data_IF_294883875145
#
_entry.id   IF_294883875145
#
_cell.length_a   1.000
_cell.length_b   1.000
_cell.length_c   1.000
_cell.angle_alpha   90.00
_cell.angle_beta   90.00
_cell.angle_gamma   90.00
#
_symmetry.space_group_name_H-M   'P 1'
#
loop_
_entity.id
_entity.type
_entity.pdbx_description
1 polymer ?
#
# COMPACT_ATOMS: atom_id res chain seq x y z
N UNK A 1 18.91 -15.32 -4.79
CA UNK A 1 20.92 -15.28 -4.58
C UNK A 1 20.83 -14.08 -4.61
N UNK A 2 20.12 -13.11 -5.75
CA UNK A 2 21.08 -12.11 -5.37
C UNK A 2 19.89 -10.94 -3.98
N UNK A 3 19.01 -11.47 -3.54
CA UNK A 3 18.55 -10.47 -2.49
C UNK A 3 19.33 -10.46 -0.97
N UNK A 4 19.69 -12.48 -1.08
CA UNK A 4 20.33 -12.55 -0.17
C UNK A 4 22.01 -12.22 0.20
N UNK A 5 22.54 -11.44 -0.54
CA UNK A 5 23.68 -11.36 -0.42
C UNK A 5 23.90 -9.89 -0.04
N UNK A 6 22.63 -9.10 -0.52
CA UNK A 6 22.39 -7.39 -0.72
C UNK A 6 22.16 -7.56 1.32
N UNK A 7 21.05 -8.43 1.61
CA UNK A 7 21.05 -8.13 3.51
C UNK A 7 22.30 -8.13 4.40
N UNK A 8 23.43 -8.94 3.95
CA UNK A 8 24.33 -9.73 4.91
C UNK A 8 25.40 -8.90 5.63
N UNK A 9 25.61 -7.63 4.81
CA UNK A 9 26.51 -6.59 5.30
C UNK A 9 25.82 -5.41 5.74
N UNK A 10 24.69 -5.44 6.22
CA UNK A 10 23.97 -4.38 7.02
C UNK A 10 23.55 -4.80 8.22
N UNK A 11 22.98 -5.41 8.26
CA UNK A 11 21.94 -6.42 9.01
C UNK A 11 23.30 -7.35 9.80
N UNK A 12 23.17 -6.50 10.88
CA UNK A 12 24.48 -6.83 12.11
C UNK A 12 24.30 -8.37 13.08
N UNK A 13 23.01 -7.58 13.34
CA UNK A 13 21.85 -8.53 14.63
C UNK A 13 21.11 -9.97 14.34
N UNK A 14 21.76 -10.98 14.34
CA UNK A 14 21.08 -12.48 14.55
C UNK A 14 19.31 -12.20 14.44
N UNK A 15 18.74 -11.33 15.07
CA UNK A 15 17.60 -11.65 15.38
C UNK A 15 16.87 -10.45 14.21
N UNK A 16 17.61 -9.87 13.13
CA UNK A 16 17.01 -8.85 12.62
C UNK A 16 17.29 -9.94 11.23
N UNK A 17 18.26 -10.80 10.82
CA UNK A 17 18.08 -11.71 10.02
C UNK A 17 17.16 -12.62 10.41
N UNK A 18 17.00 -13.10 11.06
CA UNK A 18 15.96 -13.80 11.46
C UNK A 18 14.44 -13.15 11.11
N UNK A 19 14.46 -12.01 11.14
CA UNK A 19 13.09 -11.30 11.13
C UNK A 19 12.23 -10.94 9.80
N UNK A 20 13.72 -10.59 8.91
CA UNK A 20 13.59 -10.53 7.36
C UNK A 20 13.54 -12.33 6.43
N UNK A 21 14.29 -13.02 7.23
CA UNK A 21 14.09 -14.32 6.59
C UNK A 21 12.40 -14.99 6.97
N UNK A 22 12.06 -14.79 8.21
CA UNK A 22 10.54 -14.47 8.81
C UNK A 22 9.78 -14.12 7.70
N UNK A 23 9.75 -12.74 7.54
CA UNK A 23 8.92 -11.76 6.79
C UNK A 23 8.72 -11.85 5.21
N UNK A 24 9.71 -12.63 4.52
CA UNK A 24 10.25 -13.02 3.57
C UNK A 24 9.45 -14.33 3.04
N UNK A 25 9.10 -15.43 3.73
CA UNK A 25 8.78 -16.61 3.92
C UNK A 25 7.68 -16.51 3.70
N UNK A 26 6.78 -15.73 4.67
CA UNK A 26 5.70 -15.49 5.12
C UNK A 26 4.51 -14.38 4.05
N UNK A 27 5.60 -13.47 3.00
CA UNK A 27 4.99 -12.90 2.38
C UNK A 27 5.03 -13.70 1.07
N UNK A 28 6.02 -14.80 1.07
CA UNK A 28 5.58 -15.39 -0.28
C UNK A 28 4.60 -16.04 -0.41
N UNK A 29 4.39 -16.51 0.99
CA UNK A 29 2.84 -17.70 1.52
C UNK A 29 1.53 -16.61 1.07
N UNK A 30 1.46 -15.28 1.20
CA UNK A 30 0.56 -14.45 1.44
C UNK A 30 0.16 -14.53 0.04
N UNK A 31 1.44 -13.76 -0.48
CA UNK A 31 1.25 -13.43 -2.15
C UNK A 31 1.03 -15.24 -2.96
N UNK A 32 1.77 -16.26 -2.73
CA UNK A 32 0.51 -17.50 -3.46
C UNK A 32 -0.79 -17.55 -2.64
N UNK A 33 -0.99 -17.07 -2.02
CA UNK A 33 -2.81 -17.48 -1.31
C UNK A 33 -3.25 -16.03 -2.07
N UNK A 34 -3.20 -15.37 -2.13
CA UNK A 34 -3.85 -14.12 -2.79
C UNK A 34 -4.29 -14.34 -4.38
N UNK A 35 -2.65 -15.03 -4.90
CA UNK A 35 -2.86 -15.52 -6.54
C UNK A 35 -4.27 -16.56 -6.72
N UNK A 36 -4.07 -17.48 -5.84
CA UNK A 36 -5.36 -19.04 -5.71
C UNK A 36 -6.78 -18.02 -5.28
N UNK A 37 -6.71 -16.75 -4.59
CA UNK A 37 -7.99 -16.53 -4.31
C UNK A 37 -8.51 -16.26 -5.49
N UNK A 38 -7.50 -15.31 -6.43
CA UNK A 38 -7.89 -14.18 -7.07
C UNK A 38 -8.33 -15.50 -8.42
N UNK A 39 -7.80 -16.81 -8.73
CA UNK A 39 -7.75 -17.39 -9.20
C UNK A 39 -9.50 -17.92 -9.50
N UNK A 40 -9.63 -18.95 -8.01
CA UNK A 40 -10.73 -19.67 -7.43
C UNK A 40 -12.06 -18.05 -7.63
N UNK A 41 -11.99 -17.03 -7.07
CA UNK A 41 -12.33 -16.17 -7.19
C UNK A 41 -13.15 -16.05 -9.21
N UNK A 42 -12.15 -15.95 -9.91
CA UNK A 42 -12.07 -16.19 -11.52
C UNK A 42 -12.96 -17.06 -11.63
N UNK A 43 -12.94 -18.41 -10.87
CA UNK A 43 -13.15 -19.93 -11.40
C UNK A 43 -14.71 -19.79 -10.77
N UNK A 44 -15.22 -18.98 -10.11
CA UNK A 44 -16.47 -19.53 -8.82
C UNK A 44 -17.19 -18.14 -8.71
N UNK A 45 -16.85 -17.24 -8.83
CA UNK A 45 -17.38 -15.83 -8.61
C UNK A 45 -17.89 -15.43 -9.96
N UNK A 46 -19.69 -15.18 -10.09
CA UNK A 46 -20.01 -14.91 -11.67
C UNK A 46 -19.11 -13.57 -11.56
N UNK A 47 -19.57 -12.96 -12.84
CA UNK A 47 -18.77 -11.49 -12.77
C UNK A 47 -19.68 -10.69 -12.38
N UNK A 48 -20.56 -10.67 -11.87
CA UNK A 48 -21.68 -9.77 -11.20
C UNK A 48 -21.84 -9.49 -10.22
N UNK A 49 -20.62 -10.46 -9.03
CA UNK A 49 -20.74 -10.26 -7.37
C UNK A 49 -19.54 -8.95 -7.09
N UNK A 50 -18.54 -8.89 -8.15
CA UNK A 50 -17.78 -7.43 -8.15
C UNK A 50 -18.43 -6.41 -7.89
N UNK A 51 -19.36 -6.18 -8.53
CA UNK A 51 -20.77 -4.53 -8.55
C UNK A 51 -21.66 -5.05 -7.48
N UNK A 52 -21.19 -5.80 -6.44
CA UNK A 52 -22.07 -5.89 -5.03
C UNK A 52 -21.41 -4.61 -3.87
N UNK A 53 -20.33 -4.06 -4.84
CA UNK A 53 -20.14 -2.66 -3.69
C UNK A 53 -20.65 -1.54 -4.52
N UNK A 54 -21.53 -0.89 -3.75
CA UNK A 54 -22.26 -0.04 -4.61
C UNK A 54 -21.78 1.70 -4.46
N UNK A 55 -20.27 1.40 -5.86
CA UNK A 55 -19.75 2.32 -5.34
C UNK A 55 -20.57 3.49 -6.68
N UNK A 56 -21.26 3.15 -6.84
CA UNK A 56 -22.66 4.18 -8.00
C UNK A 56 -23.18 4.61 -6.45
N UNK A 57 -23.64 3.83 -5.39
CA UNK A 57 -24.19 5.06 -4.14
C UNK A 57 -22.83 6.31 -4.25
N UNK A 58 -21.63 6.35 -3.92
CA UNK A 58 -20.85 7.06 -3.61
C UNK A 58 -20.36 8.39 -4.79
N UNK A 59 -20.92 7.59 -6.19
CA UNK A 59 -20.53 8.61 -7.75
C UNK A 59 -22.05 8.99 -7.60
N UNK A 60 -23.09 9.11 -7.05
CA UNK A 60 -24.58 9.65 -7.20
C UNK A 60 -24.26 10.89 -6.68
N UNK A 61 -23.23 11.40 -5.50
CA UNK A 61 -22.73 12.72 -4.84
C UNK A 61 -21.54 13.55 -6.24
N UNK A 62 -21.44 12.55 -7.44
CA UNK A 62 -20.43 12.92 -8.46
C UNK A 62 -19.35 13.23 -7.94
N UNK A 63 -18.42 14.36 -8.05
CA UNK A 63 -17.18 14.69 -8.00
C UNK A 63 -16.73 14.82 -6.70
N UNK A 64 -17.61 15.00 -5.76
CA UNK A 64 -17.32 15.11 -4.01
C UNK A 64 -17.32 13.37 -3.46
N UNK A 65 -18.09 12.84 -4.06
CA UNK A 65 -18.35 11.28 -3.86
C UNK A 65 -17.01 10.68 -4.31
N UNK A 66 -16.61 10.84 -5.92
CA UNK A 66 -15.34 10.24 -6.31
C UNK A 66 -14.11 10.73 -5.47
N UNK A 67 -14.34 12.06 -4.79
CA UNK A 67 -13.32 12.49 -3.88
C UNK A 67 -12.84 11.77 -2.66
N UNK A 68 -13.87 11.51 -1.58
CA UNK A 68 -14.15 10.84 -0.51
C UNK A 68 -13.29 9.16 -0.71
N UNK A 69 -14.46 8.59 -2.02
CA UNK A 69 -14.09 7.15 -2.22
C UNK A 69 -12.44 6.94 -2.52
N UNK A 70 -11.58 7.59 -3.37
CA UNK A 70 -10.64 7.79 -3.48
C UNK A 70 -9.54 8.10 -2.19
N UNK A 71 -9.84 9.01 -1.95
CA UNK A 71 -9.37 9.41 -0.34
C UNK A 71 -8.95 8.15 0.82
N UNK A 72 -10.60 7.33 0.96
CA UNK A 72 -10.55 6.47 1.62
C UNK A 72 -9.95 5.25 0.98
N UNK A 73 -9.77 5.13 -0.33
CA UNK A 73 -8.48 4.42 -0.74
C UNK A 73 -7.27 4.81 -0.95
N UNK A 74 -6.97 5.41 -0.34
CA UNK A 74 -5.51 5.92 -0.13
C UNK A 74 -4.76 5.90 1.08
N UNK A 75 -6.26 6.12 1.78
CA UNK A 75 -5.56 5.39 3.66
C UNK A 75 -5.35 3.80 3.65
N UNK A 76 -5.31 3.19 4.73
CA UNK A 76 -4.94 1.72 5.10
C UNK A 76 -6.53 1.09 4.81
N UNK A 77 -7.59 1.47 4.16
CA UNK A 77 -8.60 0.63 3.83
C UNK A 77 -8.37 0.43 2.55
N UNK A 78 -8.66 -1.24 2.47
CA UNK A 78 -8.73 -1.74 1.22
C UNK A 78 -10.04 -1.48 -0.28
N UNK A 79 -10.08 0.37 -0.37
CA UNK A 79 -10.82 0.54 -0.97
C UNK A 79 -10.06 0.76 -2.52
N UNK A 80 -10.81 -0.06 -3.66
CA UNK A 80 -10.31 -0.45 -4.93
C UNK A 80 -10.00 0.82 -5.85
N UNK A 81 -9.39 1.93 -5.59
CA UNK A 81 -9.12 3.26 -6.05
C UNK A 81 -9.61 3.14 -7.53
N UNK A 82 -8.52 2.04 -8.44
CA UNK A 82 -8.38 1.85 -10.22
C UNK A 82 -9.80 1.63 -10.27
N UNK A 83 -10.63 1.03 -9.38
CA UNK A 83 -12.31 0.34 -9.72
C UNK A 83 -13.08 1.27 -9.69
N UNK A 84 -12.98 2.66 -8.71
CA UNK A 84 -13.75 3.53 -8.58
C UNK A 84 -13.64 4.65 -9.94
N UNK A 85 -12.13 4.68 -10.33
CA UNK A 85 -11.92 5.53 -11.77
C UNK A 85 -12.34 4.97 -12.73
N UNK A 86 -12.44 3.83 -13.01
CA UNK A 86 -12.91 2.95 -14.14
C UNK A 86 -14.23 3.29 -14.29
N UNK A 87 -15.38 3.03 -12.95
CA UNK A 87 -16.25 3.35 -13.05
C UNK A 87 -17.34 5.04 -13.22
N UNK A 88 -16.22 5.69 -12.51
CA UNK A 88 -16.80 6.92 -12.61
C UNK A 88 -16.65 7.46 -14.39
N UNK A 89 -15.57 6.75 -15.51
CA UNK A 89 -15.39 6.79 -16.42
C UNK A 89 -17.00 6.03 -17.39
N UNK A 90 -16.78 4.98 -16.73
CA UNK A 90 -18.14 3.87 -17.40
C UNK A 90 -19.43 4.92 -17.46
N UNK A 91 -19.81 5.28 -16.33
CA UNK A 91 -20.85 5.91 -16.21
C UNK A 91 -20.71 7.96 -17.04
N UNK A 92 -20.08 7.72 -17.44
CA UNK A 92 -19.68 9.05 -18.69
C UNK A 92 -19.25 10.47 -17.87
N UNK A 93 -18.50 10.28 -16.63
CA UNK A 93 -18.10 11.35 -16.19
C UNK A 93 -16.65 11.96 -17.09
N UNK A 94 -16.78 13.55 -16.97
CA UNK A 94 -15.43 13.57 -17.60
C UNK A 94 -14.28 13.42 -17.84
N UNK A 95 -12.84 13.33 -18.48
CA UNK A 95 -11.97 12.55 -18.10
C UNK A 95 -11.24 13.46 -17.29
N UNK A 96 -11.08 14.69 -17.40
CA UNK A 96 -10.27 15.59 -16.91
C UNK A 96 -10.33 15.46 -15.51
N UNK A 97 -11.71 16.09 -15.17
CA UNK A 97 -11.85 16.35 -13.56
C UNK A 97 -12.15 15.29 -13.26
N UNK A 98 -12.04 13.67 -13.49
CA UNK A 98 -12.13 12.80 -12.77
C UNK A 98 -10.63 12.12 -12.45
N UNK A 99 -9.65 12.70 -13.56
CA UNK A 99 -8.10 12.03 -13.35
C UNK A 99 -7.77 13.65 -11.50
N UNK A 100 -8.28 14.57 -11.66
CA UNK A 100 -7.41 15.98 -11.15
C UNK A 100 -8.17 15.54 -9.73
N UNK A 101 -9.42 14.72 -9.53
CA UNK A 101 -10.28 14.67 -8.14
C UNK A 101 -10.39 13.37 -7.33
N UNK A 102 -9.96 12.42 -8.24
CA UNK A 102 -9.41 11.16 -7.83
C UNK A 102 -7.80 11.38 -7.09
N UNK A 103 -7.07 11.82 -8.38
CA UNK A 103 -5.72 11.66 -7.61
C UNK A 103 -5.82 12.59 -6.50
N UNK A 104 -6.38 13.64 -6.49
CA UNK A 104 -6.28 14.74 -4.84
C UNK A 104 -6.64 13.99 -3.88
N UNK A 105 -7.39 13.07 -4.00
CA UNK A 105 -7.98 12.59 -2.92
C UNK A 105 -7.41 11.65 -2.64
N UNK A 106 -6.93 10.36 -3.45
CA UNK A 106 -5.65 9.20 -2.89
C UNK A 106 -4.99 10.03 -2.86
N UNK A 107 -4.15 11.13 -3.21
CA UNK A 107 -2.99 11.48 -2.52
C UNK A 107 -3.04 12.41 -1.01
N UNK A 108 -4.25 12.70 -0.70
CA UNK A 108 -4.51 13.53 0.91
C UNK A 108 -4.65 11.91 1.21
N UNK A 109 -5.38 11.14 0.80
CA UNK A 109 -5.26 9.77 2.10
C UNK A 109 -3.84 9.07 2.31
N UNK A 110 -3.29 8.67 0.77
CA UNK A 110 -1.61 8.66 1.35
C UNK A 110 -1.32 9.50 2.04
N UNK A 111 -0.87 10.76 2.34
CA UNK A 111 0.02 12.00 3.33
C UNK A 111 -1.01 11.31 4.62
N UNK A 112 -2.41 11.18 4.93
CA UNK A 112 -3.11 11.06 5.78
C UNK A 112 -2.34 9.51 6.71
N UNK A 113 -1.66 8.62 5.82
CA UNK A 113 -1.59 7.19 6.07
C UNK A 113 0.03 7.76 6.53
N UNK A 114 1.05 8.39 5.55
CA UNK A 114 1.89 9.01 6.00
C UNK A 114 1.91 9.70 7.82
N UNK A 115 1.02 10.22 7.62
CA UNK A 115 0.99 11.02 8.75
C UNK A 115 0.84 10.71 10.10
N UNK A 116 0.05 9.39 10.05
CA UNK A 116 -0.49 8.68 11.15
C UNK A 116 0.68 7.72 11.48
N UNK A 117 1.60 7.30 10.61
CA UNK A 117 2.86 6.59 10.74
C UNK A 117 3.86 7.23 11.32
N UNK A 118 4.00 8.67 11.08
CA UNK A 118 5.16 9.09 11.55
C UNK A 118 4.69 9.69 12.74
N UNK A 119 3.95 10.27 13.17
CA UNK A 119 3.73 10.59 14.44
C UNK A 119 2.73 9.46 15.69
N UNK A 120 1.99 8.24 15.12
CA UNK A 120 1.92 6.93 15.91
C UNK A 120 2.86 5.80 16.01
N UNK A 121 3.46 5.67 14.48
CA UNK A 121 3.50 4.91 14.07
C UNK A 121 4.82 4.02 15.08
N UNK A 122 5.91 5.13 14.55
CA UNK A 122 6.99 5.61 15.70
C UNK A 122 7.07 4.88 16.94
N UNK A 123 6.33 5.17 17.79
CA UNK A 123 6.29 5.18 19.22
C UNK A 123 5.75 3.30 19.25
N UNK A 124 4.52 2.98 18.90
CA UNK A 124 3.92 1.72 18.44
C UNK A 124 5.74 0.84 18.23
N UNK A 125 6.23 0.84 17.55
CA UNK A 125 7.38 0.11 16.73
C UNK A 125 8.38 -0.07 17.78
N UNK A 126 8.57 1.19 18.27
CA UNK A 126 9.75 0.97 19.14
C UNK A 126 9.25 0.95 20.61
N UNK A 127 8.29 0.28 21.15
CA UNK A 127 7.94 -0.28 22.06
C UNK A 127 7.64 -1.59 21.96
N UNK A 128 7.61 -2.43 20.92
CA UNK A 128 7.53 -3.98 20.46
C UNK A 128 9.04 -4.20 19.82
N UNK A 129 9.89 -3.34 19.20
CA UNK A 129 10.64 -3.97 18.34
C UNK A 129 12.21 -3.61 19.48
N UNK A 130 12.75 -4.73 19.48
CA UNK A 130 14.40 -4.52 20.10
C UNK A 130 14.99 -3.04 19.52
N UNK A 131 15.92 -2.45 20.12
CA UNK A 131 16.07 -1.07 19.69
C UNK A 131 17.35 -1.39 18.14
N UNK A 132 17.99 -2.47 18.46
CA UNK A 132 19.57 -3.13 17.72
C UNK A 132 18.63 -3.79 16.48
N UNK A 133 17.31 -3.97 16.54
CA UNK A 133 16.87 -4.61 15.09
C UNK A 133 15.69 -3.22 14.66
N UNK A 134 15.30 -2.26 15.08
CA UNK A 134 14.90 -0.74 14.49
C UNK A 134 16.09 -0.36 14.20
N UNK A 135 17.43 -0.31 14.74
CA UNK A 135 18.63 0.58 14.48
C UNK A 135 19.01 -0.21 12.57
N UNK A 136 19.28 -1.18 12.96
CA UNK A 136 19.44 -2.33 11.51
C UNK A 136 18.27 -1.72 10.64
N UNK A 137 16.82 -1.94 10.58
CA UNK A 137 16.09 -1.52 9.73
C UNK A 137 16.21 -0.04 9.50
N UNK A 138 16.09 1.20 9.86
CA UNK A 138 16.67 2.33 9.59
C UNK A 138 17.71 2.32 8.36
N UNK A 139 19.27 1.57 9.11
CA UNK A 139 19.93 2.25 8.06
C UNK A 139 20.18 1.28 7.01
N UNK A 140 19.04 -0.13 6.93
CA UNK A 140 18.56 -0.61 5.80
C UNK A 140 17.67 0.39 4.93
N UNK A 141 16.42 1.38 5.52
CA UNK A 141 15.68 2.15 5.27
C UNK A 141 16.32 3.47 4.14
N UNK A 142 17.90 4.15 4.66
CA UNK A 142 18.26 4.81 4.36
C UNK A 142 19.00 4.33 3.44
N UNK A 143 19.62 3.48 2.64
CA UNK A 143 19.85 3.05 1.53
C UNK A 143 19.07 2.14 0.38
N UNK A 144 18.09 1.84 0.65
CA UNK A 144 17.16 1.03 0.06
C UNK A 144 15.58 1.65 -0.59
N UNK A 145 15.08 2.37 0.80
CA UNK A 145 13.47 3.00 0.93
C UNK A 145 13.84 4.24 -0.23
N UNK A 146 14.40 4.72 -0.98
CA UNK A 146 14.25 5.81 -2.14
C UNK A 146 14.45 4.78 -3.74
N UNK A 147 14.68 3.83 -3.17
CA UNK A 147 14.98 2.65 -4.91
C UNK A 147 13.23 1.95 -4.48
N UNK A 148 13.11 1.90 -3.44
CA UNK A 148 11.71 0.89 -3.11
C UNK A 148 10.61 1.82 -3.29
N UNK A 149 10.52 3.40 -3.26
CA UNK A 149 9.95 4.36 -3.66
C UNK A 149 9.74 4.30 -4.83
N UNK A 150 10.86 4.65 -5.49
CA UNK A 150 10.34 4.83 -6.98
C UNK A 150 9.91 3.61 -8.01
N UNK A 151 10.43 2.22 -7.26
CA UNK A 151 9.71 1.07 -8.02
C UNK A 151 8.19 0.82 -7.36
N UNK A 152 7.49 1.13 -6.43
CA UNK A 152 6.18 1.13 -6.24
C UNK A 152 5.70 2.03 -6.85
N UNK A 153 6.38 2.88 -7.47
CA UNK A 153 5.43 4.48 -8.08
C UNK A 153 5.30 3.68 -9.77
N UNK A 154 6.29 3.45 -9.98
CA UNK A 154 6.45 2.59 -10.82
C UNK A 154 5.45 1.50 -11.70
N UNK A 155 5.46 0.35 -10.71
CA UNK A 155 4.15 -0.54 -10.96
C UNK A 155 3.05 -0.12 -9.97
N UNK A 156 1.76 -0.06 -10.85
CA UNK A 156 -0.03 0.41 -9.88
C UNK A 156 -0.30 -0.82 -9.39
N UNK A 157 -0.10 -2.14 -9.58
CA UNK A 157 -0.10 -3.02 -8.70
C UNK A 157 0.63 -3.10 -7.38
N UNK A 158 1.43 -2.47 -7.07
CA UNK A 158 2.00 -2.50 -5.80
C UNK A 158 1.08 -1.72 -4.72
N UNK A 159 1.30 -2.38 -3.88
CA UNK A 159 0.40 -1.73 -2.27
C UNK A 159 1.26 -0.57 -1.84
N UNK A 160 0.83 0.97 -2.70
CA UNK A 160 1.57 1.64 -2.42
C UNK A 160 1.14 2.43 -1.20
N UNK A 161 0.11 2.44 -0.82
CA UNK A 161 -0.22 2.88 0.67
C UNK A 161 0.53 2.25 2.04
N UNK A 162 1.51 0.95 1.82
CA UNK A 162 1.47 -0.07 2.56
C UNK A 162 3.34 1.05 2.79
N UNK A 163 3.64 1.21 1.74
CA UNK A 163 5.08 2.15 1.64
C UNK A 163 4.94 3.33 1.80
N UNK A 164 3.90 4.02 1.80
CA UNK A 164 3.54 5.56 2.78
C UNK A 164 3.47 5.53 4.21
N UNK A 165 3.23 4.56 4.57
CA UNK A 165 3.07 4.15 5.91
C UNK A 165 4.65 4.16 6.29
N UNK A 166 5.05 2.82 5.42
CA UNK A 166 6.60 2.89 5.87
C UNK A 166 7.55 4.05 5.88
N UNK A 167 7.20 4.82 5.09
CA UNK A 167 7.54 6.15 4.68
C UNK A 167 7.85 6.68 6.25
N UNK A 168 6.41 7.03 6.51
CA UNK A 168 6.36 7.85 7.35
C UNK A 168 6.74 7.58 9.02
N UNK A 169 6.42 6.19 9.08
CA UNK A 169 6.95 5.16 10.18
C UNK A 169 8.78 5.73 10.40
N UNK A 170 9.16 4.94 9.33
CA UNK A 170 10.95 5.87 9.70
C UNK A 170 11.21 7.42 8.89
N UNK A 171 10.31 8.17 9.12
CA UNK A 171 10.94 9.21 8.61
C UNK A 171 11.60 10.13 7.62
N UNK A 172 10.82 9.42 6.27
CA UNK A 172 11.35 9.58 5.16
C UNK A 172 11.07 11.28 4.70
N UNK A 173 12.39 12.01 4.54
CA UNK A 173 11.90 13.41 4.16
C UNK A 173 12.86 13.79 2.49
#
# INVERSE_FOLDING_TARGET
>A
MVFEYSYANYVKHPQTKKLFRNITITSLFFIVFCIILILLAKLYLPSHLLSGIDISGFLSYGYLGLFIITLLGGTFFPVGSPAVVATAGAIGMPKLPVILISALGYTTGVCINYFLAYEFGIHYVQKKMEKEVFEDLLVWWNKYGIILVVLFALFPILPFNLLALLCGLFRFN
#
